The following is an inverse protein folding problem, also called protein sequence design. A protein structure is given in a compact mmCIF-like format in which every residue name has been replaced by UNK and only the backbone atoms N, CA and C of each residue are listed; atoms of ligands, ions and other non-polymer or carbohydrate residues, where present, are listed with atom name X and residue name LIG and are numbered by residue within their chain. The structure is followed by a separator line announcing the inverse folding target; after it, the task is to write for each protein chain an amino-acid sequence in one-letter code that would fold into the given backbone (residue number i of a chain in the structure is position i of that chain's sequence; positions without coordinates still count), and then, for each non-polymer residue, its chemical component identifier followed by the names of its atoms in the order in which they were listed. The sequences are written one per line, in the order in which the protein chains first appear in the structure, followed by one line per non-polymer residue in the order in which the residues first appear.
data_IF_834670410232
#
_entry.id   IF_834670410232
#
_cell.length_a   1.000
_cell.length_b   1.000
_cell.length_c   1.000
_cell.angle_alpha   90.00
_cell.angle_beta   90.00
_cell.angle_gamma   90.00
#
_symmetry.space_group_name_H-M   'P 1'
#
loop_
_entity.id
_entity.type
_entity.pdbx_description
1 polymer ?
#
# COMPACT_ATOMS: atom_id res chain seq x y z
N UNK A 1 -14.39 -18.55 16.30
CA UNK A 1 -13.60 -17.97 16.27
C UNK A 1 -14.17 -16.57 15.78
N UNK A 2 -13.73 -15.30 16.54
CA UNK A 2 -14.33 -14.31 16.34
C UNK A 2 -15.09 -14.19 14.84
N UNK A 3 -16.23 -13.56 14.57
CA UNK A 3 -17.03 -13.27 13.54
C UNK A 3 -16.38 -12.03 13.20
N UNK A 4 -16.03 -12.21 11.74
CA UNK A 4 -14.91 -11.03 10.87
C UNK A 4 -16.49 -10.87 9.96
N UNK A 5 -16.78 -9.68 9.78
CA UNK A 5 -17.79 -9.17 8.93
C UNK A 5 -17.08 -7.53 7.96
N UNK A 6 -16.10 -6.79 8.46
CA UNK A 6 -15.62 -5.60 7.97
C UNK A 6 -14.10 -5.80 8.85
N UNK A 7 -13.68 -4.68 7.84
CA UNK A 7 -11.89 -4.50 8.02
C UNK A 7 -11.97 -4.35 9.63
N UNK A 8 -12.65 -3.30 9.96
CA UNK A 8 -12.41 -3.00 11.57
C UNK A 8 -12.70 -3.83 12.58
N UNK A 9 -13.10 -5.07 12.22
CA UNK A 9 -13.25 -6.58 13.37
C UNK A 9 -11.65 -6.90 13.18
N UNK A 10 -10.72 -6.38 11.99
CA UNK A 10 -9.75 -6.84 12.31
C UNK A 10 -8.87 -6.76 12.77
N UNK A 11 -8.87 -5.49 12.59
CA UNK A 11 -8.43 -3.56 13.45
C UNK A 11 -8.31 -4.08 14.68
N UNK A 12 -9.50 -4.44 15.45
CA UNK A 12 -9.66 -4.72 16.79
C UNK A 12 -8.91 -5.89 17.26
N UNK A 13 -8.84 -6.74 16.65
CA UNK A 13 -8.23 -8.09 16.64
C UNK A 13 -6.54 -7.81 16.76
N UNK A 14 -6.11 -6.86 15.33
CA UNK A 14 -4.68 -6.74 15.58
C UNK A 14 -4.56 -5.84 16.36
N UNK A 15 -4.48 -4.57 17.45
CA UNK A 15 -4.55 -3.95 18.56
C UNK A 15 -4.39 -4.35 19.61
N UNK A 16 -5.13 -5.87 19.41
CA UNK A 16 -5.11 -6.31 20.97
C UNK A 16 -3.80 -7.96 20.96
N UNK A 17 -3.39 -8.02 19.86
CA UNK A 17 -2.19 -9.06 19.31
C UNK A 17 -0.92 -8.55 19.72
N UNK A 18 -0.87 -7.43 18.47
CA UNK A 18 0.63 -6.30 18.19
C UNK A 18 1.02 -5.72 19.27
N UNK A 19 2.25 -5.75 19.26
CA UNK A 19 2.54 -4.51 20.43
C UNK A 19 2.80 -3.47 19.97
N UNK A 20 2.29 -2.05 20.81
CA UNK A 20 1.69 -1.16 20.70
C UNK A 20 2.67 -0.15 19.29
N UNK A 21 4.21 -0.55 19.55
CA UNK A 21 4.83 0.37 18.16
C UNK A 21 4.62 0.19 17.38
N UNK A 22 4.40 -1.59 17.06
CA UNK A 22 4.33 -1.74 15.79
C UNK A 22 2.56 -1.50 15.18
N UNK A 23 2.14 -1.63 16.31
CA UNK A 23 0.32 -1.02 15.82
C UNK A 23 -0.07 0.07 15.65
N UNK A 24 1.13 1.31 16.27
CA UNK A 24 1.04 2.53 16.25
C UNK A 24 1.68 3.12 14.59
N UNK A 25 2.98 2.32 14.54
CA UNK A 25 3.62 2.22 13.18
C UNK A 25 2.52 1.91 11.91
N UNK A 26 2.01 1.09 11.84
CA UNK A 26 1.05 0.93 10.70
C UNK A 26 0.04 2.07 10.98
N UNK A 27 -0.65 2.07 12.06
CA UNK A 27 -1.84 3.63 12.50
C UNK A 27 -1.87 4.70 12.94
N UNK A 28 -0.68 5.40 12.42
CA UNK A 28 -0.01 7.22 12.52
C UNK A 28 -0.10 7.25 10.62
N UNK A 29 -0.67 8.43 10.69
CA UNK A 29 0.03 9.68 10.29
C UNK A 29 0.51 10.70 10.65
N UNK A 30 1.44 11.72 10.18
CA UNK A 30 2.06 12.87 10.04
C UNK A 30 1.68 13.82 10.93
N UNK A 31 2.11 14.52 11.91
CA UNK A 31 1.52 15.87 12.38
C UNK A 31 0.64 15.17 13.16
N UNK A 32 -0.65 16.57 12.83
CA UNK A 32 -1.92 16.19 13.54
C UNK A 32 -2.73 15.03 12.76
N UNK A 33 -2.15 14.43 12.34
CA UNK A 33 -3.05 13.31 11.00
C UNK A 33 -4.21 14.02 10.89
N UNK A 34 -4.48 15.09 10.10
CA UNK A 34 -5.68 15.53 9.44
C UNK A 34 -5.62 14.72 8.05
N UNK A 35 -4.62 14.53 6.80
CA UNK A 35 -4.85 14.09 5.82
C UNK A 35 -4.69 12.52 6.19
N UNK A 36 -4.36 12.04 7.06
CA UNK A 36 -4.90 10.61 7.66
C UNK A 36 -6.43 10.05 7.67
N UNK A 37 -6.76 11.39 8.74
CA UNK A 37 -8.43 11.17 8.57
C UNK A 37 -9.56 11.16 7.29
N UNK A 38 -8.82 12.36 6.75
CA UNK A 38 -9.70 12.83 5.26
C UNK A 38 -9.56 11.50 4.77
N UNK A 39 -8.85 10.97 4.61
CA UNK A 39 -8.35 10.00 3.53
C UNK A 39 -9.31 8.50 3.54
N UNK A 40 -10.06 8.62 4.74
CA UNK A 40 -11.20 7.75 5.02
C UNK A 40 -12.89 8.51 4.81
N UNK A 41 -12.51 9.37 5.65
CA UNK A 41 -13.76 10.53 6.00
C UNK A 41 -14.37 11.12 4.43
N UNK A 42 -13.57 11.36 3.66
CA UNK A 42 -13.48 12.04 2.26
C UNK A 42 -14.04 10.97 0.76
N UNK A 43 -13.99 9.92 1.34
CA UNK A 43 -15.28 8.79 0.84
C UNK A 43 -16.54 8.47 1.40
N UNK A 44 -16.79 8.88 2.34
CA UNK A 44 -18.05 8.99 3.06
C UNK A 44 -19.03 10.57 2.27
N UNK A 45 -17.94 10.94 2.00
CA UNK A 45 -18.71 12.23 0.92
C UNK A 45 -19.48 12.26 -0.33
N UNK A 46 -18.63 11.04 -1.03
CA UNK A 46 -19.39 10.36 -2.37
C UNK A 46 -20.77 9.44 -2.10
N UNK A 47 -21.61 9.81 -2.42
CA UNK A 47 -22.62 8.52 -2.01
C UNK A 47 -22.83 7.88 -3.87
N UNK A 48 -23.44 6.58 -3.66
CA UNK A 48 -23.65 5.39 -4.29
C UNK A 48 -25.51 5.78 -4.76
N UNK A 49 -25.75 5.48 -6.21
CA UNK A 49 -26.80 6.03 -7.04
C UNK A 49 -26.88 3.83 -6.96
N UNK A 50 -28.56 3.93 -6.27
CA UNK A 50 -28.98 2.60 -6.45
C UNK A 50 -29.98 2.15 -7.29
N UNK A 51 -29.66 0.96 -8.15
CA UNK A 51 -30.36 0.69 -8.97
C UNK A 51 -31.57 -0.33 -8.74
N UNK A 52 -32.47 -0.61 -9.23
CA UNK A 52 -33.92 -1.86 -9.29
C UNK A 52 -34.32 -2.67 -10.52
N UNK A 53 -34.14 -3.39 -10.36
CA UNK A 53 -34.57 -4.87 -11.17
C UNK A 53 -34.03 -4.88 -12.10
N UNK A 54 -32.04 -5.02 -12.63
CA UNK A 54 -31.15 -4.95 -13.61
C UNK A 54 -30.74 -6.65 -12.87
N UNK A 55 -30.71 -7.22 -13.90
CA UNK A 55 -30.59 -8.79 -13.91
C UNK A 55 -28.97 -8.77 -13.32
N UNK A 56 -28.90 -9.34 -12.34
CA UNK A 56 -27.40 -9.66 -12.23
C UNK A 56 -26.77 -11.25 -12.46
N UNK A 57 -27.49 -11.87 -13.08
CA UNK A 57 -26.81 -13.15 -13.25
C UNK A 57 -25.47 -13.22 -14.22
N UNK A 58 -24.16 -13.75 -13.80
CA UNK A 58 -22.85 -13.75 -14.41
C UNK A 58 -22.44 -12.54 -14.11
N UNK A 59 -22.39 -11.85 -12.72
CA UNK A 59 -21.65 -11.21 -12.72
C UNK A 59 -20.23 -11.21 -11.89
N UNK A 60 -19.26 -10.58 -12.23
CA UNK A 60 -18.04 -10.40 -11.68
C UNK A 60 -17.24 -9.17 -11.84
N UNK A 61 -16.08 -9.33 -10.64
CA UNK A 61 -15.11 -8.15 -10.18
C UNK A 61 -14.01 -8.65 -10.91
N UNK A 62 -13.74 -9.51 -12.00
CA UNK A 62 -12.18 -9.50 -12.88
C UNK A 62 -12.28 -8.55 -13.44
N UNK A 63 -10.87 -8.33 -13.07
CA UNK A 63 -10.31 -7.03 -14.18
C UNK A 63 -8.72 -7.64 -14.64
N UNK A 64 -8.17 -6.30 -15.14
CA UNK A 64 -6.70 -6.60 -15.54
C UNK A 64 -6.04 -5.10 -14.55
N UNK A 65 -4.62 -5.02 -14.38
CA UNK A 65 -4.01 -4.52 -13.89
C UNK A 65 -2.59 -4.33 -14.14
N UNK A 66 -2.21 -3.55 -14.93
CA UNK A 66 -0.92 -3.29 -16.10
C UNK A 66 -0.61 -4.77 -16.61
N UNK A 67 -1.60 -4.78 -17.40
CA UNK A 67 -1.89 -6.11 -18.08
C UNK A 67 -2.05 -7.67 -17.31
N UNK A 68 -1.67 -7.68 -16.46
CA UNK A 68 -2.10 -8.95 -15.49
C UNK A 68 -3.47 -8.75 -14.75
N UNK A 69 -4.03 -10.40 -15.18
CA UNK A 69 -5.29 -10.72 -14.68
C UNK A 69 -5.38 -10.64 -13.39
N UNK A 70 -6.47 -10.37 -12.65
CA UNK A 70 -6.76 -9.92 -10.98
C UNK A 70 -8.21 -10.42 -11.22
N UNK A 71 -8.51 -11.29 -9.75
CA UNK A 71 -9.76 -11.54 -9.68
C UNK A 71 -10.32 -10.18 -8.80
N UNK A 72 -10.09 -9.39 -8.38
CA UNK A 72 -10.46 -8.06 -8.11
C UNK A 72 -9.51 -6.74 -8.56
N UNK A 73 -9.97 -5.43 -8.99
CA UNK A 73 -8.92 -4.49 -9.03
C UNK A 73 -8.43 -3.89 -7.76
N UNK A 74 -7.76 -4.85 -6.74
CA UNK A 74 -6.93 -4.60 -5.23
C UNK A 74 -6.06 -5.37 -5.69
N UNK A 75 -4.34 -4.42 -5.12
CA UNK A 75 -3.42 -5.01 -5.03
C UNK A 75 -2.73 -4.68 -3.50
N UNK A 76 -2.28 -5.87 -2.73
CA UNK A 76 -1.39 -5.16 -1.59
C UNK A 76 -0.20 -4.22 -1.76
N UNK A 77 -0.63 -3.19 -0.89
CA UNK A 77 0.54 -2.02 -1.37
C UNK A 77 1.69 -2.14 -0.61
N UNK A 78 2.79 -1.94 -0.95
CA UNK A 78 3.94 -1.50 -0.47
C UNK A 78 4.10 -1.50 1.10
N UNK A 79 4.48 -2.38 1.98
CA UNK A 79 4.47 -1.51 3.84
C UNK A 79 6.01 -2.12 4.16
N UNK A 80 5.81 -1.08 4.65
CA UNK A 80 7.36 -1.99 5.78
C UNK A 80 7.18 -2.48 6.36
N UNK A 81 8.08 -3.14 7.73
CA UNK A 81 8.16 -3.73 8.55
C UNK A 81 6.77 -4.80 8.70
N UNK A 82 6.11 -5.69 7.61
CA UNK A 82 5.12 -6.33 7.56
C UNK A 82 5.39 -7.68 8.41
N UNK A 83 6.77 -7.87 8.32
CA UNK A 83 7.70 -8.95 9.22
C UNK A 83 7.30 -8.47 10.93
N UNK A 84 7.28 -7.85 11.15
CA UNK A 84 7.13 -7.50 12.39
C UNK A 84 5.56 -7.18 13.19
N UNK A 85 5.05 -6.97 12.36
CA UNK A 85 2.99 -7.32 12.84
C UNK A 85 3.00 -8.47 12.83
N UNK A 86 3.50 -9.62 12.24
CA UNK A 86 3.58 -11.42 11.92
C UNK A 86 4.34 -11.86 11.65
N UNK A 87 5.05 -12.89 12.47
CA UNK A 87 6.52 -13.51 11.86
C UNK A 87 5.85 -14.00 10.54
N UNK A 88 7.18 -14.26 9.80
CA UNK A 88 6.80 -13.67 8.40
C UNK A 88 6.02 -13.39 7.51
N UNK A 89 5.51 -11.96 8.08
CA UNK A 89 4.39 -11.50 7.21
C UNK A 89 4.38 -10.78 5.64
N UNK A 90 5.47 -10.42 4.95
CA UNK A 90 5.66 -10.28 3.83
C UNK A 90 5.62 -11.41 2.69
N UNK A 91 6.03 -12.96 3.10
CA UNK A 91 6.15 -13.93 2.56
C UNK A 91 4.42 -14.66 3.10
N UNK A 92 3.36 -14.17 4.11
CA UNK A 92 1.87 -15.05 4.47
C UNK A 92 1.50 -14.06 3.62
N UNK A 93 1.63 -12.33 3.40
CA UNK A 93 1.02 -11.87 2.56
C UNK A 93 1.09 -12.04 1.34
N UNK A 94 1.91 -12.26 0.95
CA UNK A 94 2.21 -12.90 -0.69
C UNK A 94 1.49 -13.78 -1.00
N UNK A 95 1.76 -15.08 -0.08
CA UNK A 95 0.66 -16.40 -0.48
C UNK A 95 -0.74 -15.88 -0.84
N UNK A 96 -1.21 -15.25 0.47
CA UNK A 96 -2.65 -14.87 0.73
C UNK A 96 -3.10 -14.33 -0.81
N UNK A 97 -2.06 -12.97 -1.11
CA UNK A 97 -2.52 -12.40 -2.68
C UNK A 97 -2.40 -13.22 -3.77
N UNK A 98 -1.34 -14.17 -4.04
CA UNK A 98 -1.13 -15.16 -4.55
C UNK A 98 -2.46 -16.01 -4.59
N UNK A 99 -2.80 -16.57 -3.66
CA UNK A 99 -4.21 -17.59 -4.04
C UNK A 99 -5.41 -16.56 -3.93
N UNK A 100 -5.58 -16.03 -3.87
CA UNK A 100 -6.79 -15.30 -4.00
C UNK A 100 -7.02 -14.24 -5.78
N UNK A 101 -5.49 -13.97 -6.35
CA UNK A 101 -5.46 -14.24 -7.48
C UNK A 101 -5.31 -12.48 -7.56
N UNK A 102 -4.27 -11.29 -6.87
CA UNK A 102 -4.38 -10.36 -6.60
C UNK A 102 -2.96 -10.09 -6.53
N UNK A 103 -2.16 -9.03 -7.32
CA UNK A 103 -0.83 -8.44 -7.01
C UNK A 103 -0.81 -8.53 -5.51
N UNK A 104 0.45 -8.49 -5.39
CA UNK A 104 1.28 -8.08 -3.89
C UNK A 104 2.36 -7.26 -4.50
N UNK A 105 2.84 -6.49 -3.47
CA UNK A 105 4.23 -5.53 -3.78
C UNK A 105 5.36 -5.65 -2.57
N UNK A 106 5.83 -5.99 -2.54
CA UNK A 106 6.81 -6.17 -1.30
C UNK A 106 7.82 -4.93 -1.12
N UNK A 107 8.03 -4.34 -0.41
CA UNK A 107 8.68 -3.07 -0.21
C UNK A 107 10.06 -3.18 -0.02
N UNK A 108 10.75 -2.52 -0.31
CA UNK A 108 12.31 -2.19 -0.24
C UNK A 108 12.79 -2.36 1.75
N UNK A 109 12.00 -1.94 2.09
CA UNK A 109 12.16 -1.76 3.84
C UNK A 109 10.99 -3.17 4.46
N UNK A 110 11.46 -4.50 3.97
CA UNK A 110 10.78 -5.71 3.89
C UNK A 110 11.60 -6.07 4.83
N UNK A 111 10.77 -7.03 6.63
CA UNK A 111 11.74 -7.82 7.03
C UNK A 111 12.42 -9.18 5.82
N UNK A 112 11.24 -9.60 5.24
CA UNK A 112 11.51 -10.96 4.61
C UNK A 112 12.63 -10.13 3.00
N UNK A 113 13.27 -11.05 2.76
CA UNK A 113 14.27 -10.43 1.34
C UNK A 113 13.16 -10.65 0.01
N UNK A 114 13.65 -10.16 -0.68
CA UNK A 114 12.79 -10.74 -2.10
C UNK A 114 13.20 -12.08 -2.34
N UNK A 115 14.39 -12.66 -2.53
CA UNK A 115 14.58 -14.28 -2.82
C UNK A 115 13.56 -14.76 -1.85
N UNK A 116 13.72 -14.58 -0.52
CA UNK A 116 12.51 -15.33 0.87
C UNK A 116 11.06 -14.91 0.17
N UNK A 117 10.65 -14.07 -0.08
CA UNK A 117 9.53 -14.30 -0.74
C UNK A 117 8.96 -14.81 -2.48
N UNK A 118 10.17 -15.00 -3.42
CA UNK A 118 10.12 -15.23 -4.50
C UNK A 118 10.09 -17.00 -4.53
N UNK A 119 10.73 -17.50 -3.21
CA UNK A 119 10.80 -18.99 -2.86
C UNK A 119 9.98 -19.00 -2.71
N UNK A 120 9.07 -18.35 -1.41
CA UNK A 120 7.85 -18.69 -0.84
C UNK A 120 6.49 -18.57 -1.75
N UNK A 121 6.53 -18.22 -3.24
CA UNK A 121 5.14 -18.14 -3.86
C UNK A 121 5.79 -18.63 -5.27
N UNK A 122 4.51 -18.58 -6.47
CA UNK A 122 4.77 -19.39 -7.66
C UNK A 122 4.59 -18.20 -8.77
N UNK A 123 3.95 -17.06 -8.77
CA UNK A 123 3.57 -15.94 -9.35
C UNK A 123 4.64 -14.99 -9.22
N UNK A 124 4.80 -14.13 -9.92
CA UNK A 124 5.49 -13.08 -9.55
C UNK A 124 4.56 -12.13 -9.00
N UNK A 125 5.49 -11.22 -8.28
CA UNK A 125 5.08 -10.02 -7.60
C UNK A 125 5.37 -8.58 -7.58
N UNK A 126 5.17 -7.82 -7.00
CA UNK A 126 5.54 -6.24 -7.54
C UNK A 126 6.73 -6.14 -6.45
N UNK A 127 8.04 -5.51 -7.07
CA UNK A 127 9.18 -4.71 -6.25
C UNK A 127 8.79 -3.12 -5.53
N UNK A 128 8.50 -2.81 -4.62
CA UNK A 128 8.54 -1.10 -4.04
C UNK A 128 9.89 -1.12 -4.26
N UNK A 129 10.72 0.25 -4.57
CA UNK A 129 12.03 0.81 -4.76
C UNK A 129 11.70 2.37 -4.24
N UNK A 130 12.33 2.11 -2.91
CA UNK A 130 12.85 3.56 -2.33
C UNK A 130 13.73 4.16 -3.33
N UNK A 131 14.13 5.22 -3.92
CA UNK A 131 15.92 5.65 -4.48
C UNK A 131 16.82 5.95 -3.03
N UNK A 132 17.81 5.95 -2.94
CA UNK A 132 18.38 6.23 -1.88
C UNK A 132 19.82 6.83 -2.45
N UNK A 133 20.45 6.91 -1.81
CA UNK A 133 21.92 8.03 -2.48
C UNK A 133 22.93 7.50 -2.98
N UNK A 134 22.73 5.53 -2.18
CA UNK A 134 23.89 4.83 -3.03
C UNK A 134 23.14 4.40 -4.28
N UNK A 135 23.49 4.42 -5.20
CA UNK A 135 23.41 4.28 -6.64
C UNK A 135 23.78 2.87 -6.84
N UNK A 136 24.45 2.39 -6.55
CA UNK A 136 25.07 0.86 -6.70
C UNK A 136 24.42 0.09 -5.80
N UNK A 137 23.96 0.47 -4.48
CA UNK A 137 22.94 -0.57 -3.63
C UNK A 137 21.98 -0.52 -4.30
N UNK A 138 21.13 0.98 -5.07
CA UNK A 138 19.86 0.75 -6.12
C UNK A 138 19.84 -0.02 -7.46
N UNK A 139 20.80 -0.14 -7.95
CA UNK A 139 21.29 -0.82 -9.33
C UNK A 139 21.22 -2.67 -8.90
N UNK A 140 21.87 -2.74 -7.50
CA UNK A 140 21.90 -4.18 -7.16
C UNK A 140 20.48 -4.26 -6.52
N UNK A 141 19.35 -3.61 -5.86
CA UNK A 141 18.34 -3.81 -5.60
C UNK A 141 17.72 -4.13 -7.01
N UNK A 142 17.57 -3.42 -7.92
CA UNK A 142 16.62 -3.83 -9.14
C UNK A 142 17.10 -4.83 -9.72
N UNK A 143 18.70 -5.14 -9.82
CA UNK A 143 18.93 -6.34 -10.31
C UNK A 143 18.33 -7.98 -9.39
N UNK A 144 18.07 -7.89 -8.33
CA UNK A 144 17.74 -9.07 -7.65
C UNK A 144 16.41 -9.17 -7.67
N UNK A 145 15.37 -7.56 -7.72
CA UNK A 145 14.01 -7.62 -8.32
C UNK A 145 13.78 -8.27 -9.82
N UNK A 146 14.91 -8.32 -10.72
CA UNK A 146 14.83 -9.30 -12.15
C UNK A 146 14.89 -10.78 -11.55
N UNK A 147 15.89 -10.63 -11.24
CA UNK A 147 16.65 -12.26 -10.85
C UNK A 147 15.45 -13.10 -9.88
N UNK A 148 14.55 -12.36 -9.23
CA UNK A 148 13.46 -13.18 -8.39
C UNK A 148 12.21 -13.13 -9.90
N UNK A 149 12.25 -12.35 -10.87
CA UNK A 149 11.35 -12.08 -11.68
C UNK A 149 9.94 -11.05 -11.22
N UNK A 150 10.31 -10.17 -10.45
CA UNK A 150 9.14 -9.36 -10.36
C UNK A 150 8.56 -9.22 -11.30
N UNK A 151 7.03 -8.92 -11.19
CA UNK A 151 6.24 -8.59 -12.85
C UNK A 151 6.30 -7.21 -13.04
N UNK A 152 6.60 -5.95 -11.92
CA UNK A 152 6.81 -4.60 -11.93
C UNK A 152 7.11 -4.14 -11.17
N UNK A 153 8.34 -2.96 -11.12
CA UNK A 153 8.78 -2.04 -10.44
C UNK A 153 7.84 -0.88 -10.00
N UNK A 154 7.81 -0.67 -8.53
CA UNK A 154 6.99 0.31 -8.13
C UNK A 154 7.74 1.47 -7.59
N UNK A 155 7.99 2.37 -8.16
CA UNK A 155 9.14 3.77 -7.40
C UNK A 155 8.40 4.52 -6.82
N UNK A 156 8.51 4.86 -5.43
CA UNK A 156 8.10 5.49 -4.56
C UNK A 156 8.68 6.87 -4.23
N UNK A 157 7.77 8.32 -5.07
CA UNK A 157 8.16 9.46 -4.93
C UNK A 157 8.22 10.35 -3.74
N UNK A 158 6.99 9.98 -2.74
CA UNK A 158 6.64 10.65 -1.86
C UNK A 158 7.36 11.05 -0.62
N UNK A 159 8.88 10.15 -0.56
CA UNK A 159 9.45 9.45 0.76
C UNK A 159 10.92 10.41 0.46
N UNK A 160 11.05 11.09 -0.39
CA UNK A 160 12.22 11.67 -0.34
C UNK A 160 12.50 12.50 1.24
N UNK A 161 11.95 12.80 1.55
CA UNK A 161 12.21 12.77 3.24
C UNK A 161 10.83 12.69 4.25
N UNK A 162 11.35 12.28 5.35
CA UNK A 162 10.48 12.11 6.06
C UNK A 162 9.20 12.71 6.93
N UNK A 163 8.57 12.55 6.68
CA UNK A 163 7.00 13.19 7.43
C UNK A 163 7.57 12.50 9.12
N UNK A 164 6.92 13.64 9.50
CA UNK A 164 7.39 13.49 11.27
C UNK A 164 6.00 13.14 11.50
N UNK A 165 6.41 11.30 12.26
CA UNK A 165 5.43 10.32 13.12
C UNK A 165 5.28 10.90 14.53
N UNK A 166 4.86 11.44 14.96
CA UNK A 166 4.90 12.05 15.84
C UNK A 166 4.93 10.44 16.95
N UNK A 167 4.05 9.62 16.70
CA UNK A 167 3.14 8.25 17.62
C UNK A 167 4.88 7.06 17.15
N UNK A 168 5.68 7.07 16.15
CA UNK A 168 6.69 6.22 16.16
C UNK A 168 7.97 7.10 16.69
N UNK A 169 8.09 8.25 17.13
CA UNK A 169 8.62 8.49 17.91
C UNK A 169 8.30 8.61 19.48
N UNK A 170 7.27 8.40 19.75
CA UNK A 170 6.61 8.53 21.50
C UNK A 170 6.60 6.80 21.53
N UNK A 171 6.48 6.05 20.56
CA UNK A 171 7.03 4.67 21.19
C UNK A 171 8.40 4.02 20.96
N UNK A 172 8.99 4.99 20.66
CA UNK A 172 10.60 4.42 20.66
C UNK A 172 11.00 3.96 19.27
N UNK A 173 10.39 3.97 18.19
CA UNK A 173 10.65 3.22 16.73
C UNK A 173 11.28 4.67 16.18
N UNK A 174 12.45 5.46 16.87
CA UNK A 174 13.37 6.10 16.15
C UNK A 174 14.78 5.08 15.38
N UNK A 175 15.59 5.86 15.29
CA UNK A 175 16.80 5.09 14.45
C UNK A 175 18.17 5.86 15.68
N UNK A 176 18.45 4.91 16.46
CA UNK A 176 18.27 3.79 16.48
C UNK A 176 16.89 3.39 17.57
N UNK A 177 16.22 2.32 17.83
CA UNK A 177 15.48 2.53 18.42
C UNK A 177 15.50 2.15 20.49
N UNK A 178 14.45 3.15 20.55
CA UNK A 178 14.62 3.35 22.24
C UNK A 178 13.60 2.45 22.40
N UNK A 179 13.85 1.44 23.54
CA UNK A 179 12.34 0.64 24.62
C UNK A 179 12.26 1.62 25.66
N UNK A 180 11.66 2.08 25.90
CA UNK A 180 11.07 2.54 26.80
C UNK A 180 10.55 1.10 27.91
N UNK A 181 10.51 1.58 29.54
CA UNK A 181 10.13 0.62 30.35
C UNK A 181 8.73 0.17 30.27
N UNK A 182 7.72 1.31 29.55
CA UNK A 182 6.40 1.22 28.89
C UNK A 182 6.83 0.58 28.15
N UNK A 183 6.97 0.22 26.85
CA UNK A 183 7.35 -0.21 25.67
C UNK A 183 7.59 -1.80 25.91
N UNK A 184 8.65 -1.58 26.94
CA UNK A 184 8.76 -3.61 27.60
C UNK A 184 7.79 -4.07 28.27
N UNK A 185 7.03 -3.50 29.12
CA UNK A 185 5.97 -4.04 29.96
C UNK A 185 4.46 -4.29 28.92
N UNK A 186 4.90 -3.17 27.46
CA UNK A 186 3.35 -3.59 26.41
C UNK A 186 3.91 -4.85 25.78
N UNK A 187 5.08 -5.02 25.50
CA UNK A 187 5.62 -6.07 24.36
C UNK A 187 5.53 -7.48 25.17
N UNK A 188 5.68 -7.54 26.59
CA UNK A 188 5.61 -8.44 27.61
C UNK A 188 3.77 -9.12 27.78
N UNK A 189 3.02 -8.16 27.49
CA UNK A 189 1.79 -8.82 27.26
C UNK A 189 1.07 -8.85 25.77
N UNK A 190 2.17 -9.24 24.88
CA UNK A 190 1.91 -9.73 23.60
C UNK A 190 2.64 -10.88 23.57
N UNK A 191 2.43 -12.32 24.29
CA UNK A 191 3.04 -13.41 24.13
C UNK A 191 3.16 -13.92 23.15
N UNK A 192 1.43 -13.62 22.55
CA UNK A 192 1.35 -14.57 21.04
C UNK A 192 2.16 -14.36 19.59
N UNK A 193 2.11 -13.21 20.03
CA UNK A 193 2.93 -12.50 19.27
C UNK A 193 4.30 -12.75 19.60
N UNK A 194 4.90 -12.36 20.54
CA UNK A 194 5.97 -12.93 21.00
C UNK A 194 6.61 -14.57 20.23
N UNK A 195 5.93 -15.42 20.91
CA UNK A 195 6.03 -16.90 20.24
C UNK A 195 6.14 -16.91 18.75
N UNK A 196 5.26 -16.07 18.45
CA UNK A 196 5.71 -16.58 16.37
C UNK A 196 6.85 -15.80 16.29
N UNK A 197 7.48 -14.72 16.91
CA UNK A 197 8.29 -14.13 16.60
C UNK A 197 9.92 -15.08 16.67
N UNK A 198 9.41 -16.09 17.99
CA UNK A 198 10.65 -16.90 17.88
C UNK A 198 10.97 -18.10 16.85
N UNK A 199 9.85 -18.07 15.97
CA UNK A 199 9.69 -18.70 14.98
C UNK A 199 10.15 -18.07 13.56
N UNK A 200 10.21 -17.05 13.37
CA UNK A 200 10.19 -16.12 12.25
C UNK A 200 11.97 -16.17 11.56
N UNK A 201 12.03 -16.28 10.32
CA UNK A 201 13.23 -16.79 9.71
C UNK A 201 13.79 -15.30 9.41
N UNK A 202 13.09 -14.12 9.76
CA UNK A 202 14.16 -13.11 9.86
C UNK A 202 13.85 -12.05 10.96
N UNK A 203 14.61 -10.94 11.31
CA UNK A 203 13.95 -9.85 12.13
C UNK A 203 14.76 -8.65 12.00
N UNK A 204 15.46 -8.51 10.92
CA UNK A 204 15.70 -7.35 10.63
C UNK A 204 15.43 -7.25 9.17
N UNK A 205 15.93 -6.05 8.61
CA UNK A 205 15.57 -5.52 6.99
C UNK A 205 16.40 -6.48 6.15
N UNK A 206 15.76 -7.48 5.59
CA UNK A 206 16.20 -8.56 4.73
C UNK A 206 16.81 -8.22 3.09
N UNK A 207 16.35 -7.03 3.23
CA UNK A 207 17.25 -5.90 1.88
C UNK A 207 18.09 -5.71 1.84
N UNK A 208 18.64 -4.99 2.87
CA UNK A 208 19.32 -3.93 3.54
C UNK A 208 20.75 -4.96 4.51
N UNK A 209 20.67 -5.66 5.88
CA UNK A 209 21.24 -6.58 6.07
C UNK A 209 21.74 -7.25 5.22
N UNK A 210 23.44 -7.49 5.39
CA UNK A 210 23.60 -8.20 4.43
C UNK A 210 24.10 -7.80 2.61
N UNK A 211 23.59 -6.68 2.28
CA UNK A 211 23.81 -6.19 1.23
C UNK A 211 24.62 -4.71 1.41
N UNK A 212 24.58 -4.15 2.45
CA UNK A 212 25.38 -2.97 2.25
C UNK A 212 26.35 -2.89 3.73
N UNK A 213 27.45 -2.31 3.59
CA UNK A 213 28.41 -2.94 4.04
C UNK A 213 28.45 -1.63 5.40
N UNK A 214 29.22 -2.48 6.63
CA UNK A 214 29.04 -1.39 8.02
C UNK A 214 27.76 -1.57 8.64
N UNK A 215 26.35 -2.42 8.37
CA UNK A 215 25.39 -2.74 8.54
C UNK A 215 25.03 -4.24 9.29
N UNK A 216 25.20 -3.98 11.02
CA UNK A 216 25.47 -5.48 11.56
C UNK A 216 24.26 -5.90 12.32
N UNK A 217 24.15 -4.01 12.92
CA UNK A 217 22.97 -4.37 13.95
C UNK A 217 21.73 -3.40 13.58
N UNK A 218 20.97 -2.94 14.68
CA UNK A 218 19.87 -2.34 14.93
C UNK A 218 19.81 -0.41 14.58
N UNK A 219 21.14 -0.48 15.11
CA UNK A 219 21.37 0.55 15.49
C UNK A 219 22.34 1.41 14.33
N UNK A 220 23.08 0.72 13.74
CA UNK A 220 23.71 0.90 12.60
C UNK A 220 22.82 0.92 11.49
N UNK A 221 21.81 -0.06 11.13
CA UNK A 221 20.78 0.23 10.43
C UNK A 221 19.86 1.11 10.23
N UNK A 222 19.54 1.74 11.48
CA UNK A 222 18.32 3.07 12.32
C UNK A 222 19.05 4.01 11.59
N UNK A 223 20.43 4.59 11.86
CA UNK A 223 21.04 5.25 11.43
C UNK A 223 20.87 5.61 10.21
N UNK A 224 21.51 4.27 8.84
CA UNK A 224 21.82 4.31 7.87
C UNK A 224 20.50 4.54 7.36
N UNK A 225 19.46 3.85 7.72
CA UNK A 225 17.27 4.26 6.78
C UNK A 225 17.74 5.80 6.54
N UNK A 226 18.20 6.48 8.45
CA UNK A 226 17.81 7.91 8.05
C UNK A 226 18.55 8.79 6.97
N UNK A 227 19.76 8.65 6.81
CA UNK A 227 20.54 9.20 6.14
C UNK A 227 20.53 8.95 4.33
N UNK A 228 20.01 7.88 3.95
CA UNK A 228 19.47 6.95 2.45
C UNK A 228 18.95 7.34 2.02
N UNK A 229 17.63 7.94 2.67
CA UNK A 229 17.04 8.74 1.02
C UNK A 229 17.56 9.74 0.71
N UNK A 230 16.74 10.09 -0.75
CA UNK A 230 17.53 10.54 -1.64
C UNK A 230 17.24 12.11 -1.95
N UNK A 231 17.64 12.91 -1.19
CA UNK A 231 16.38 14.41 -1.55
C UNK A 231 16.34 14.91 -2.69
N UNK A 232 17.84 14.00 -3.46
CA UNK A 232 17.82 14.97 -4.80
C UNK A 232 17.56 14.24 -6.05
N UNK A 233 16.42 12.94 -5.71
CA UNK A 233 15.45 12.85 -6.37
C UNK A 233 14.56 13.77 -7.46
N UNK A 234 14.72 13.58 -9.08
CA UNK A 234 14.35 14.65 -9.63
C UNK A 234 14.10 13.51 -11.23
N UNK A 235 12.74 14.23 -11.88
CA UNK A 235 12.59 13.53 -12.98
C UNK A 235 13.83 12.56 -13.85
N UNK A 236 14.80 13.06 -13.69
CA UNK A 236 15.71 12.56 -14.87
C UNK A 236 16.74 11.45 -13.97
N UNK A 237 16.30 11.44 -12.74
CA UNK A 237 16.75 10.20 -11.86
C UNK A 237 15.60 8.63 -11.78
N UNK A 238 14.37 9.50 -12.30
CA UNK A 238 12.74 8.28 -12.71
C UNK A 238 12.94 8.12 -13.67
N UNK A 239 13.91 8.74 -14.99
CA UNK A 239 13.95 8.37 -16.15
C UNK A 239 15.02 7.06 -16.49
N UNK A 240 16.08 7.41 -15.76
CA UNK A 240 17.29 6.50 -15.78
C UNK A 240 16.50 5.04 -15.10
N UNK A 241 15.81 5.27 -13.57
CA UNK A 241 15.47 4.45 -13.29
C UNK A 241 14.28 3.12 -14.21
N UNK A 242 13.54 3.83 -14.99
CA UNK A 242 12.76 3.30 -15.91
C UNK A 242 13.61 2.58 -16.99
N UNK A 243 14.72 2.95 -17.41
CA UNK A 243 15.47 2.48 -18.53
C UNK A 243 16.64 1.25 -17.51
N UNK A 244 16.85 1.84 -16.77
CA UNK A 244 17.46 0.62 -16.23
C UNK A 244 16.26 -0.70 -15.68
N UNK A 245 15.10 -0.31 -15.05
CA UNK A 245 14.11 -1.35 -15.06
C UNK A 245 13.81 -2.45 -16.18
N UNK A 246 13.56 -2.00 -17.38
CA UNK A 246 12.89 -2.00 -18.88
C UNK A 246 12.25 -3.35 -18.56
N UNK A 247 10.83 -3.12 -18.07
CA UNK A 247 9.99 -3.53 -17.62
C UNK A 247 8.46 -2.70 -17.29
N UNK A 248 7.43 -3.37 -16.35
CA UNK A 248 6.55 -2.48 -16.08
C UNK A 248 6.93 -1.29 -14.86
N UNK A 249 6.31 -0.27 -15.29
CA UNK A 249 6.76 0.64 -13.97
C UNK A 249 5.24 1.14 -13.56
N UNK A 250 5.34 1.15 -12.40
CA UNK A 250 4.24 2.38 -11.79
C UNK A 250 4.63 3.45 -10.48
N UNK A 251 4.38 4.33 -11.04
CA UNK A 251 4.80 5.53 -9.86
C UNK A 251 4.27 5.71 -8.83
N UNK A 252 4.44 5.85 -7.61
CA UNK A 252 3.16 6.02 -6.70
C UNK A 252 3.68 7.45 -5.99
N UNK A 253 2.74 7.40 -5.50
CA UNK A 253 2.65 8.86 -4.16
C UNK A 253 2.25 10.37 -5.05
N UNK A 254 2.04 9.97 -6.50
CA UNK A 254 1.49 11.04 -7.08
C UNK A 254 0.13 11.68 -6.99
N UNK A 255 0.01 12.66 -6.28
CA UNK A 255 -0.84 13.99 -5.84
C UNK A 255 -1.01 15.30 -6.65
N UNK A 256 -0.37 15.27 -7.73
CA UNK A 256 -0.69 16.81 -8.27
C UNK A 256 -0.58 16.79 -9.81
N UNK A 257 -1.36 17.40 -10.30
CA UNK A 257 -1.78 16.91 -11.73
C UNK A 257 -0.47 17.04 -12.54
N UNK A 258 -0.09 18.11 -12.19
CA UNK A 258 1.56 18.27 -13.31
C UNK A 258 2.80 17.45 -13.20
N UNK A 259 2.38 16.53 -11.91
CA UNK A 259 3.13 15.18 -11.40
C UNK A 259 2.90 14.21 -12.21
N UNK A 260 1.47 13.72 -12.57
CA UNK A 260 0.77 13.09 -12.88
C UNK A 260 1.30 13.23 -14.63
N UNK A 261 1.63 14.56 -15.26
CA UNK A 261 1.52 14.63 -16.64
C UNK A 261 2.92 14.13 -17.03
N UNK A 262 3.51 14.36 -16.03
CA UNK A 262 5.06 14.09 -16.02
C UNK A 262 5.49 12.64 -16.10
N UNK A 263 4.85 12.20 -15.08
CA UNK A 263 4.84 10.61 -14.96
C UNK A 263 4.21 9.79 -16.21
N UNK A 264 3.39 10.24 -17.19
CA UNK A 264 2.97 9.69 -18.28
C UNK A 264 3.52 9.96 -19.57
N UNK A 265 4.59 11.11 -19.74
CA UNK A 265 5.48 11.94 -20.32
C UNK A 265 5.98 10.62 -20.21
N UNK A 266 6.93 10.34 -19.48
CA UNK A 266 8.29 9.49 -19.04
C UNK A 266 7.94 8.39 -19.52
N UNK A 267 6.54 8.23 -20.00
CA UNK A 267 5.63 6.27 -20.10
C UNK A 267 6.35 5.41 -19.28
N UNK A 268 5.83 5.61 -18.32
CA UNK A 268 5.70 4.80 -16.96
C UNK A 268 4.29 4.18 -17.14
N UNK A 269 4.04 2.66 -16.94
CA UNK A 269 2.62 2.05 -17.09
C UNK A 269 1.47 2.12 -16.27
N UNK A 270 2.04 3.22 -15.15
CA UNK A 270 0.82 3.05 -14.32
C UNK A 270 1.07 4.24 -13.50
N UNK A 271 0.26 4.97 -12.72
CA UNK A 271 0.88 6.09 -11.52
C UNK A 271 -0.41 5.79 -10.22
N UNK A 272 -0.14 5.72 -9.34
CA UNK A 272 -0.63 5.70 -7.99
C UNK A 272 -0.89 6.86 -7.41
N UNK A 273 -2.17 7.37 -7.38
CA UNK A 273 -2.81 8.51 -6.91
C UNK A 273 -2.52 8.51 -5.01
N UNK A 274 -1.83 8.65 -4.66
CA UNK A 274 -1.41 8.63 -2.87
C UNK A 274 -0.65 9.76 -2.38
N UNK A 275 -1.45 9.61 -1.05
CA UNK A 275 -0.39 10.67 0.28
C UNK A 275 0.26 9.73 1.28
N UNK A 276 0.70 8.75 0.63
CA UNK A 276 1.34 7.68 1.33
C UNK A 276 0.40 6.75 2.73
N UNK A 277 -0.93 7.13 2.67
CA UNK A 277 -1.65 6.76 3.75
C UNK A 277 -2.20 8.05 4.76
N UNK A 278 -1.74 9.16 4.27
CA UNK A 278 -1.10 10.41 5.60
C UNK A 278 -0.21 10.37 6.11
N UNK A 279 1.24 9.71 5.66
CA UNK A 279 2.19 9.16 6.59
C UNK A 279 3.71 10.43 6.42
N UNK A 280 2.73 11.16 5.29
CA UNK A 280 3.93 12.39 4.48
C UNK A 280 3.41 13.57 4.91
N UNK A 281 3.44 14.58 3.87
CA UNK A 281 2.82 15.95 4.22
C UNK A 281 0.75 15.96 5.07
N UNK A 282 0.93 16.13 5.99
CA UNK A 282 -0.28 16.68 6.82
C UNK A 282 -0.76 18.19 6.41
N UNK A 283 -1.98 18.30 5.87
CA UNK A 283 -2.69 18.87 5.42
C UNK A 283 -3.08 18.97 3.62
N UNK A 284 -2.26 17.93 3.23
CA UNK A 284 -2.97 17.26 1.53
C UNK A 284 -4.16 17.54 1.45
N UNK A 285 -4.68 17.11 0.54
CA UNK A 285 -5.63 16.49 0.10
C UNK A 285 -6.12 15.08 0.46
N UNK A 286 -7.12 14.59 0.44
CA UNK A 286 -7.21 13.11 0.21
C UNK A 286 -6.65 12.74 -0.98
N UNK A 287 -6.44 11.39 -1.66
CA UNK A 287 -5.93 10.82 -2.67
C UNK A 287 -7.10 10.93 -3.59
N UNK A 288 -8.72 10.10 -2.48
CA UNK A 288 -9.87 10.17 -3.11
C UNK A 288 -10.46 11.67 -4.01
N UNK A 289 -9.94 12.71 -3.26
CA UNK A 289 -10.39 13.85 -3.78
C UNK A 289 -9.36 14.68 -5.19
N UNK A 290 -7.93 13.81 -5.14
CA UNK A 290 -7.73 14.48 -6.35
C UNK A 290 -7.61 13.53 -7.56
N UNK A 291 -8.29 12.27 -6.93
CA UNK A 291 -8.61 11.64 -8.30
C UNK A 291 -9.23 11.61 -9.14
N UNK A 292 -10.39 12.62 -9.28
CA UNK A 292 -11.23 12.85 -10.32
C UNK A 292 -10.12 13.98 -11.05
N UNK A 293 -9.20 15.11 -10.65
CA UNK A 293 -8.73 15.89 -11.27
C UNK A 293 -7.63 14.71 -12.07
N UNK A 294 -6.42 14.15 -11.83
CA UNK A 294 -5.82 13.37 -12.26
C UNK A 294 -6.59 12.79 -13.57
N UNK A 295 -7.37 11.73 -13.08
CA UNK A 295 -8.13 11.14 -14.53
C UNK A 295 -8.76 11.84 -15.49
N UNK A 296 -8.73 13.46 -14.98
CA UNK A 296 -9.16 14.38 -16.20
C UNK A 296 -8.34 14.47 -16.89
N UNK A 297 -6.63 14.64 -16.43
CA UNK A 297 -5.39 15.34 -16.98
C UNK A 297 -4.72 13.95 -17.82
N UNK A 298 -4.67 13.20 -17.26
CA UNK A 298 -3.74 12.08 -17.60
C UNK A 298 -4.81 10.45 -18.23
N UNK A 299 -6.08 10.52 -17.72
CA UNK A 299 -6.43 9.12 -17.75
C UNK A 299 -6.72 8.06 -18.22
N UNK A 300 -6.81 8.88 -20.00
CA UNK A 300 -6.55 8.58 -21.31
C UNK A 300 -5.17 7.86 -21.31
N UNK A 301 -3.99 8.51 -21.00
CA UNK A 301 -2.79 8.12 -21.33
C UNK A 301 -2.15 7.30 -20.42
N UNK A 302 -2.58 6.86 -19.25
CA UNK A 302 -1.68 6.22 -18.71
C UNK A 302 -2.73 5.09 -17.20
N UNK A 303 -2.47 3.89 -16.78
CA UNK A 303 -3.20 3.46 -15.94
C UNK A 303 -3.23 4.23 -14.61
N UNK A 304 -4.15 4.60 -14.25
CA UNK A 304 -4.33 5.14 -12.92
C UNK A 304 -5.17 4.75 -11.26
N UNK A 305 -4.19 3.83 -10.53
CA UNK A 305 -4.04 3.70 -9.14
C UNK A 305 -4.69 4.28 -8.36
N UNK A 306 -5.36 4.07 -7.08
CA UNK A 306 -5.80 4.49 -5.91
C UNK A 306 -5.55 4.25 -4.90
N UNK A 307 -4.21 4.62 -3.98
CA UNK A 307 -4.30 3.80 -2.25
C UNK A 307 -4.93 5.08 -1.27
N UNK A 308 -4.21 4.90 -0.25
CA UNK A 308 -4.56 5.50 0.97
C UNK A 308 -6.19 5.92 1.34
N UNK A 309 -6.64 5.28 2.28
CA UNK A 309 -8.08 5.41 3.21
C UNK A 309 -9.00 3.94 2.80
N UNK A 310 -8.81 3.63 1.67
CA UNK A 310 -9.58 2.17 1.31
C UNK A 310 -9.82 1.33 2.63
N UNK A 311 -11.13 0.96 2.57
CA UNK A 311 -11.24 0.04 4.12
C UNK A 311 -12.87 -0.85 3.81
N UNK A 312 -13.17 -1.02 2.76
CA UNK A 312 -14.60 -1.02 2.36
C UNK A 312 -14.57 -1.53 0.76
N UNK A 313 -15.49 -2.75 0.30
CA UNK A 313 -15.30 -2.43 -1.06
C UNK A 313 -16.09 -1.58 -1.90
N UNK A 314 -17.00 -0.74 -0.88
CA UNK A 314 -17.84 0.81 -1.52
C UNK A 314 -16.71 1.38 -1.86
N UNK A 315 -15.48 1.50 -1.12
CA UNK A 315 -14.37 2.50 -1.32
C UNK A 315 -13.85 2.00 -2.71
N UNK A 316 -13.38 0.75 -2.64
CA UNK A 316 -13.19 0.30 -4.16
C UNK A 316 -13.77 0.86 -5.45
N UNK A 317 -15.13 0.18 -4.98
CA UNK A 317 -16.39 0.70 -6.24
C UNK A 317 -16.36 2.06 -6.23
N UNK A 318 -16.10 3.11 -5.50
CA UNK A 318 -16.13 4.55 -5.88
C UNK A 318 -14.87 4.75 -6.44
N UNK A 319 -13.78 4.65 -6.18
CA UNK A 319 -12.58 4.77 -7.09
C UNK A 319 -12.52 4.56 -8.31
N UNK A 320 -12.98 3.41 -8.68
CA UNK A 320 -13.43 2.81 -9.97
C UNK A 320 -14.36 3.54 -10.60
N UNK A 321 -15.28 3.91 -10.02
CA UNK A 321 -16.32 4.52 -11.25
C UNK A 321 -16.06 6.06 -11.13
N UNK A 322 -14.47 6.46 -10.76
CA UNK A 322 -14.05 7.65 -10.28
C UNK A 322 -13.37 7.69 -11.67
N UNK A 323 -13.04 6.82 -12.34
CA UNK A 323 -12.15 6.27 -13.68
C UNK A 323 -10.66 5.76 -13.16
N UNK A 324 -10.72 5.20 -11.71
CA UNK A 324 -8.92 4.62 -11.15
C UNK A 324 -9.08 3.05 -11.76
N UNK A 325 -8.11 2.73 -12.61
CA UNK A 325 -8.34 1.16 -13.05
C UNK A 325 -8.01 -0.06 -12.01
N UNK A 326 -7.49 0.34 -10.77
CA UNK A 326 -7.50 0.06 -9.44
C UNK A 326 -6.86 0.21 -8.34
N UNK A 327 -7.05 -0.40 -7.65
CA UNK A 327 -6.62 0.16 -6.03
C UNK A 327 -5.72 -0.62 -5.31
N UNK A 328 -4.85 0.29 -3.99
CA UNK A 328 -3.94 -0.79 -3.31
C UNK A 328 -4.37 -0.44 -1.88
N UNK A 329 -4.46 -1.63 -1.27
CA UNK A 329 -4.61 -1.75 0.06
C UNK A 329 -3.39 -1.95 0.77
N UNK A 330 -3.11 -0.81 1.73
CA UNK A 330 -1.77 -0.95 3.01
C UNK A 330 -2.38 -1.46 4.42
N UNK A 331 -3.32 -0.35 5.17
CA UNK A 331 -3.65 -1.08 6.35
C UNK A 331 -4.50 -2.10 6.47
N UNK A 332 -5.75 -2.09 5.92
CA UNK A 332 -6.85 -2.92 5.20
C UNK A 332 -6.14 -4.45 5.42
N UNK A 333 -5.01 -4.66 4.75
CA UNK A 333 -4.26 -6.02 4.60
C UNK A 333 -3.43 -6.24 6.19
N UNK A 334 -2.89 -5.37 6.38
CA UNK A 334 -1.90 -5.09 7.62
C UNK A 334 -2.69 -5.47 9.12
N UNK A 335 -4.02 -5.00 9.34
CA UNK A 335 -4.74 -5.47 9.87
C UNK A 335 -5.32 -7.26 10.09
N UNK A 336 -5.85 -7.23 9.13
CA UNK A 336 -5.95 -8.90 9.08
C UNK A 336 -4.50 -9.96 9.27
N UNK A 337 -3.26 -9.55 8.69
CA UNK A 337 -2.14 -9.95 8.70
C UNK A 337 -1.55 -9.98 10.25
N UNK A 338 -1.51 -9.18 11.27
CA UNK A 338 -1.24 -9.03 12.54
C UNK A 338 -2.58 -9.57 13.44
N UNK A 339 -3.88 -9.48 12.70
CA UNK A 339 -5.06 -10.47 13.33
C UNK A 339 -4.45 -11.95 13.39
N UNK A 340 -4.06 -12.26 12.69
CA UNK A 340 -4.47 -13.61 12.12
C UNK A 340 -2.64 -14.36 10.95
N UNK A 341 -2.27 -14.04 10.64
CA UNK A 341 -1.05 -13.95 9.67
C UNK A 341 -2.23 -14.28 8.42
N UNK A 342 -1.51 -14.90 7.57
CA UNK A 342 -2.06 -15.78 6.44
C UNK A 342 -3.51 -15.11 6.07
N UNK A 343 -4.34 -16.14 7.12
CA UNK A 343 -5.92 -16.76 6.89
C UNK A 343 -6.56 -14.49 7.16
N UNK A 344 -5.60 -13.47 8.28
CA UNK A 344 -6.16 -12.80 8.17
C UNK A 344 -6.16 -11.89 6.81
N UNK A 345 -5.24 -11.85 5.94
CA UNK A 345 -4.90 -11.40 5.14
C UNK A 345 -6.28 -12.17 4.19
N UNK A 346 -6.03 -13.03 3.76
CA UNK A 346 -7.22 -14.10 3.07
C UNK A 346 -8.42 -13.23 3.24
N UNK A 347 -8.71 -12.96 4.67
CA UNK A 347 -10.15 -12.96 5.24
C UNK A 347 -10.33 -11.30 5.44
N UNK A 348 -9.71 -10.82 4.50
CA UNK A 348 -9.35 -9.05 4.69
C UNK A 348 -9.62 -8.98 3.39
N UNK A 349 -9.28 -9.74 2.24
CA UNK A 349 -9.38 -9.50 0.71
C UNK A 349 -11.03 -10.39 0.41
N UNK A 350 -11.28 -11.32 1.19
CA UNK A 350 -12.85 -11.70 1.60
C UNK A 350 -14.13 -11.10 1.50
N UNK A 351 -13.68 -10.58 2.52
CA UNK A 351 -14.91 -9.10 2.70
C UNK A 351 -14.70 -8.15 1.74
N UNK A 352 -13.57 -7.12 1.29
CA UNK A 352 -13.62 -6.05 0.51
C UNK A 352 -14.31 -6.94 -0.99
N UNK A 353 -13.85 -8.08 -1.13
CA UNK A 353 -14.73 -8.50 -2.42
C UNK A 353 -15.56 -8.73 -2.38
N UNK A 354 -16.44 -9.41 -1.06
CA UNK A 354 -17.88 -9.50 -1.13
C UNK A 354 -18.77 -8.48 -1.03
N UNK A 355 -17.92 -7.31 -0.35
CA UNK A 355 -18.44 -5.78 -0.09
C UNK A 355 -18.49 -4.98 -1.63
N UNK A 356 -17.32 -5.34 -2.58
CA UNK A 356 -17.42 -4.90 -3.89
C UNK A 356 -18.41 -5.34 -4.63
N UNK A 357 -18.77 -7.20 -5.02
CA UNK A 357 -19.59 -7.34 -5.44
C UNK A 357 -21.24 -7.50 -5.36
N UNK A 358 -21.38 -6.89 -4.07
CA UNK A 358 -22.53 -6.96 -3.54
C UNK A 358 -23.25 -5.24 -4.11
N UNK A 359 -22.19 -4.67 -3.41
CA UNK A 359 -22.48 -2.90 -4.03
C UNK A 359 -22.27 -2.88 -5.52
N UNK A 360 -21.80 -3.44 -6.04
CA UNK A 360 -21.62 -3.50 -7.74
C UNK A 360 -23.12 -3.92 -8.08
N UNK A 361 -23.70 -5.34 -7.51
CA UNK A 361 -25.21 -5.70 -7.58
C UNK A 361 -26.21 -4.61 -7.18
N UNK A 362 -25.88 -3.73 -6.06
CA UNK A 362 -27.43 -3.07 -6.14
C UNK A 362 -27.06 -1.90 -7.06
N UNK A 363 -25.76 -1.15 -7.57
CA UNK A 363 -26.00 -0.49 -8.46
C UNK A 363 -26.31 -0.33 -9.97
N UNK A 364 -26.60 -2.12 -10.32
CA UNK A 364 -26.89 -2.67 -11.36
C UNK A 364 -25.45 -2.78 -12.50
N UNK A 365 -24.81 -2.71 -11.92
CA UNK A 365 -23.02 -3.15 -12.82
C UNK A 365 -23.28 -4.62 -12.85
N UNK A 366 -22.73 -4.84 -13.43
CA UNK A 366 -22.52 -6.47 -13.97
C UNK A 366 -20.69 -6.76 -14.23
N UNK A 367 -20.18 -5.87 -14.13
CA UNK A 367 -18.84 -5.99 -14.51
C UNK A 367 -18.39 -4.41 -13.77
N UNK A 368 -16.33 -4.38 -13.60
CA UNK A 368 -16.07 -3.21 -12.86
C UNK A 368 -15.91 -2.69 -14.11
N UNK A 369 -16.04 -2.66 -15.25
CA UNK A 369 -15.62 -2.39 -16.51
C UNK A 369 -16.67 -1.15 -16.97
N UNK A 370 -18.04 -1.29 -16.04
CA UNK A 370 -19.08 -0.68 -16.46
C UNK A 370 -19.47 0.38 -15.93
N UNK A 371 -18.55 -0.18 -14.32
CA UNK A 371 -18.36 1.35 -13.03
C UNK A 371 -18.04 2.60 -13.83
N UNK A 372 -18.83 3.54 -13.41
CA UNK A 372 -18.32 5.16 -13.97
C UNK A 372 -19.34 5.72 -13.19
N UNK A 373 -18.69 7.49 -13.27
CA UNK A 373 -19.39 8.61 -12.71
C UNK A 373 -20.99 8.30 -12.38
N UNK A 374 -21.82 7.79 -13.76
CA UNK A 374 -23.22 7.50 -13.39
C UNK A 374 -23.48 7.03 -12.37
N UNK A 375 -22.78 5.70 -11.43
CA UNK A 375 -22.93 5.27 -10.13
C UNK A 375 -22.95 6.07 -8.92
N UNK A 376 -22.53 7.50 -9.01
CA UNK A 376 -22.16 8.09 -8.32
C UNK A 376 -22.87 9.32 -7.96
N UNK A 377 -22.82 10.07 -6.78
CA UNK A 377 -23.66 11.39 -6.46
C UNK A 377 -22.32 12.03 -5.55
N UNK A 378 -21.61 12.74 -6.37
CA UNK A 378 -20.37 13.41 -5.86
C UNK A 378 -20.79 15.10 -5.70
N UNK A 379 -20.43 15.84 -4.37
CA UNK A 379 -20.55 17.37 -4.51
C UNK A 379 -20.07 18.01 -5.49
N UNK A 380 -20.50 18.97 -6.13
CA UNK A 380 -19.75 19.72 -6.69
C UNK A 380 -18.34 20.47 -6.50
N UNK A 381 -18.09 20.62 -5.01
CA UNK A 381 -16.91 21.15 -4.71
C UNK A 381 -15.79 20.11 -4.11
N UNK A 382 -16.07 18.78 -4.98
CA UNK A 382 -15.34 17.36 -4.70
C UNK A 382 -14.40 17.37 -5.75
N UNK A 383 -13.09 17.37 -5.19
CA UNK A 383 -11.67 17.31 -6.22
C UNK A 383 -11.34 19.06 -5.72
N UNK A 384 -10.43 19.16 -5.45
CA UNK A 384 -9.82 20.90 -4.77
C UNK A 384 -9.67 21.38 -6.53
N UNK A 385 -10.28 22.34 -6.90
CA UNK A 385 -9.36 23.43 -7.76
C UNK A 385 -8.19 24.51 -7.43
N UNK A 386 -7.07 24.02 -7.63
CA UNK A 386 -6.25 24.69 -7.72
C UNK A 386 -6.41 26.17 -8.10
N UNK A 387 -6.26 27.60 -7.42
CA UNK A 387 -6.48 28.72 -7.68
C UNK A 387 -5.23 29.10 -8.42
N UNK A 388 -4.78 28.98 -10.08
CA UNK A 388 -4.06 29.55 -10.25
C UNK A 388 -3.45 30.83 -9.84
#
# INVERSE_FOLDING_TARGET
MPVITNINDLKRIYERRVPRMFYDYAESGSWTEQTFRDNTNDFEKIRLRQRVAVDMAGRSTASQMIGQDVSMPIALAPVGLTGMQHADGEIKAARAAEAFGVPFTLSTMSINSIEEVADATTKPFWFQLYTMKDDDYVRRLIQRAKDARCSALVITLDLQILGQRHKDLKNGLSAPPKLTPKTIANLMTKWTWGLQMLGAKRRNFGNIVGHVEGISDASSLGAWTAEQFDPSLDWGKIAKLIELWDGKVILKGILDVEDAKMAAKLGADAIVVSNHGGRQLDGALSSIQMLPAIMDAVGDQIEVHLDSGIRSGQDVLKALALGAKGTMIGRAFVYGLGAMGQEGVTRALEVLHKELDTTMALCGEKSVADLGRHNLLVPEDFGGRWQE
#
